data_IF_595858156953
#
_entry.id   IF_595858156953
#
_cell.length_a   1.000
_cell.length_b   1.000
_cell.length_c   1.000
_cell.angle_alpha   90.00
_cell.angle_beta   90.00
_cell.angle_gamma   90.00
#
_symmetry.space_group_name_H-M   'P 1'
#
loop_
_entity.id
_entity.type
_entity.pdbx_description
1 polymer ?
#
# COMPACT_ATOMS: atom_id res chain seq x y z
N UNK A 1 35.20 17.71 3.10
CA UNK A 1 34.39 16.58 3.32
C UNK A 1 33.27 17.12 3.39
N UNK A 2 31.86 16.95 2.56
CA UNK A 2 30.33 16.86 2.70
C UNK A 2 30.20 16.04 3.12
N UNK A 3 29.72 15.74 4.45
CA UNK A 3 29.10 15.15 4.62
C UNK A 3 27.27 14.27 4.17
N UNK A 4 27.58 13.06 3.75
CA UNK A 4 26.69 12.23 2.90
C UNK A 4 25.38 12.38 4.15
N UNK A 5 24.49 14.03 4.17
CA UNK A 5 23.07 13.96 4.72
C UNK A 5 22.27 13.38 3.88
N UNK A 6 22.08 12.07 3.47
CA UNK A 6 21.25 11.85 2.99
C UNK A 6 19.77 11.74 3.93
N UNK A 7 19.45 12.95 3.44
CA UNK A 7 17.71 13.37 3.62
C UNK A 7 17.25 12.61 2.58
N UNK A 8 17.46 10.99 2.82
CA UNK A 8 16.45 10.58 1.77
C UNK A 8 14.81 10.01 2.50
N UNK A 9 13.79 10.93 2.04
CA UNK A 9 12.90 11.30 2.40
C UNK A 9 12.20 9.81 1.96
N UNK A 10 12.58 8.36 2.17
CA UNK A 10 11.75 7.37 0.85
C UNK A 10 10.48 7.43 1.13
N UNK A 11 10.26 7.83 -0.36
CA UNK A 11 9.09 7.91 -1.02
C UNK A 11 8.10 6.99 -0.44
N UNK A 12 7.17 7.11 0.15
CA UNK A 12 6.09 6.83 0.52
C UNK A 12 4.90 6.48 -0.71
N UNK A 13 4.32 5.16 -1.14
CA UNK A 13 3.47 4.76 -1.53
C UNK A 13 2.39 4.15 -1.61
N UNK A 14 1.34 4.86 -1.91
CA UNK A 14 0.13 3.81 -1.34
C UNK A 14 -0.25 2.74 -2.26
N UNK A 15 0.03 1.26 -2.05
CA UNK A 15 0.23 0.13 -2.85
C UNK A 15 -1.59 -0.09 -2.38
N UNK A 16 -1.77 -0.55 -3.88
CA UNK A 16 -3.64 -0.45 -3.88
C UNK A 16 -3.20 -2.08 -4.35
N UNK A 17 -4.08 -3.21 -3.65
CA UNK A 17 -3.61 -4.85 -3.54
C UNK A 17 -5.43 -5.10 -3.76
N UNK A 18 -5.49 -6.47 -4.35
CA UNK A 18 -6.98 -6.80 -4.72
C UNK A 18 -6.73 -8.38 -3.66
N UNK A 19 -7.10 -8.25 -2.93
CA UNK A 19 -7.40 -9.56 -1.92
C UNK A 19 -8.61 -10.67 -2.38
N UNK A 20 -8.40 -11.62 -2.90
CA UNK A 20 -9.29 -13.09 -2.92
C UNK A 20 -9.16 -13.68 -2.42
N UNK A 21 -10.48 -14.57 -1.62
CA UNK A 21 -9.79 -15.67 -0.73
C UNK A 21 -9.98 -16.88 -1.44
N UNK A 22 -8.83 -17.59 -1.47
CA UNK A 22 -8.73 -18.97 -2.41
C UNK A 22 -9.98 -19.76 -1.64
N UNK A 23 -9.67 -19.70 -0.60
CA UNK A 23 -10.84 -20.84 0.00
C UNK A 23 -12.50 -20.38 -0.18
N UNK A 24 -12.36 -19.36 -0.40
CA UNK A 24 -14.05 -18.91 -1.31
C UNK A 24 -13.83 -18.15 -2.09
N UNK A 25 -13.84 -18.49 -3.55
CA UNK A 25 -13.82 -18.12 -4.79
C UNK A 25 -15.26 -17.14 -5.11
N UNK A 26 -16.27 -17.58 -4.27
CA UNK A 26 -17.07 -16.86 -4.23
C UNK A 26 -17.50 -15.60 -3.87
N UNK A 27 -16.62 -15.38 -2.81
CA UNK A 27 -16.53 -14.31 -1.73
C UNK A 27 -15.79 -12.57 -2.82
N UNK A 28 -16.45 -11.90 -2.37
CA UNK A 28 -16.42 -10.51 -2.96
C UNK A 28 -15.15 -9.92 -2.77
N UNK A 29 -14.23 -9.35 -3.60
CA UNK A 29 -12.72 -9.32 -3.59
C UNK A 29 -12.37 -8.08 -2.75
N UNK A 30 -12.09 -8.49 -1.84
CA UNK A 30 -11.65 -6.53 -0.82
C UNK A 30 -10.13 -5.91 -1.90
N UNK A 31 -10.63 -4.53 -1.50
CA UNK A 31 -9.52 -3.47 -1.96
C UNK A 31 -8.71 -3.15 -1.10
N UNK A 32 -7.52 -3.44 -0.60
CA UNK A 32 -6.83 -2.99 0.33
C UNK A 32 -5.83 -1.89 -0.23
N UNK A 33 -5.29 -1.26 0.95
CA UNK A 33 -4.37 -0.01 0.52
C UNK A 33 -3.01 -0.04 1.71
N UNK A 34 -2.36 -0.04 1.07
CA UNK A 34 -1.33 0.09 2.35
C UNK A 34 -0.47 1.53 1.89
N UNK A 35 0.10 1.84 2.60
CA UNK A 35 1.55 3.02 2.67
C UNK A 35 2.72 2.36 2.94
N UNK A 36 3.84 2.05 1.90
CA UNK A 36 4.72 1.49 2.08
C UNK A 36 5.80 2.39 1.26
N UNK A 37 7.37 2.23 1.35
CA UNK A 37 8.47 2.73 0.55
C UNK A 37 8.64 1.58 -0.55
N UNK A 38 7.52 0.22 -0.72
CA UNK A 38 8.21 -0.72 -1.95
C UNK A 38 7.37 -1.25 -1.29
N UNK A 39 6.87 -2.21 -2.52
CA UNK A 39 6.12 -3.42 -2.65
C UNK A 39 5.89 -4.60 -1.75
N UNK A 40 7.06 -5.02 -1.71
CA UNK A 40 7.72 -5.97 -0.81
C UNK A 40 6.96 -5.84 0.84
N UNK A 41 7.44 -4.18 1.38
CA UNK A 41 7.11 -3.84 2.46
C UNK A 41 5.31 -3.83 2.92
N UNK A 42 4.67 -3.40 1.77
CA UNK A 42 3.30 -3.74 2.06
C UNK A 42 2.80 -4.64 1.84
N UNK A 43 3.02 -5.57 1.23
CA UNK A 43 3.14 -6.87 1.09
C UNK A 43 3.34 -7.70 2.82
N UNK A 44 4.66 -7.40 3.04
CA UNK A 44 4.61 -7.98 4.14
C UNK A 44 3.87 -8.00 5.27
N UNK A 45 3.20 -6.36 5.08
CA UNK A 45 2.00 -6.12 6.67
C UNK A 45 1.07 -7.00 6.46
N UNK A 46 0.66 -7.80 5.26
CA UNK A 46 -0.23 -9.02 5.45
C UNK A 46 0.32 -10.00 5.35
N UNK A 47 0.84 -10.70 6.16
CA UNK A 47 1.54 -12.15 5.65
C UNK A 47 0.13 -12.91 5.59
N UNK A 48 0.31 -13.77 4.97
CA UNK A 48 -0.74 -15.21 4.79
C UNK A 48 -1.87 -14.60 4.03
N UNK A 49 -2.33 -13.20 3.44
CA UNK A 49 -3.32 -12.97 2.85
C UNK A 49 -2.44 -13.09 1.54
N UNK A 50 -3.76 -14.03 0.33
CA UNK A 50 -3.39 -13.86 -1.12
C UNK A 50 -3.20 -12.17 -1.49
N UNK A 51 -2.79 -11.38 -1.78
CA UNK A 51 -2.33 -10.28 -2.17
C UNK A 51 -1.70 -9.73 -3.96
N UNK A 52 -3.28 -9.42 -4.52
CA UNK A 52 -2.87 -9.50 -5.82
C UNK A 52 -2.27 -8.13 -6.19
N UNK A 53 -1.13 -7.17 -6.44
CA UNK A 53 -0.72 -6.06 -6.89
C UNK A 53 -1.77 -5.89 -8.16
N UNK A 54 -2.25 -4.28 -7.81
CA UNK A 54 -3.34 -3.77 -8.59
C UNK A 54 -2.79 -2.78 -9.32
N UNK A 55 -2.72 -1.35 -8.26
CA UNK A 55 -2.09 -0.44 -8.85
C UNK A 55 -0.76 0.34 -7.48
N UNK A 56 0.21 0.80 -7.62
CA UNK A 56 0.75 2.01 -7.08
C UNK A 56 0.61 3.74 -7.55
N UNK A 57 0.23 3.93 -6.13
CA UNK A 57 -0.38 5.17 -6.10
C UNK A 57 0.50 6.36 -5.31
N UNK A 58 0.09 7.50 -5.78
CA UNK A 58 1.01 8.33 -4.79
C UNK A 58 0.33 8.85 -3.63
N UNK A 59 1.14 8.89 -2.27
CA UNK A 59 0.62 8.82 -1.02
C UNK A 59 -0.35 9.42 -0.94
N UNK A 60 -0.55 10.68 -1.14
CA UNK A 60 -1.48 11.64 -0.61
C UNK A 60 -2.90 11.24 -1.97
N UNK A 61 -2.87 10.51 -2.91
CA UNK A 61 -3.93 10.09 -3.73
C UNK A 61 -5.22 9.80 -2.73
N UNK A 62 -4.95 8.93 -1.78
CA UNK A 62 -6.42 8.76 -0.97
C UNK A 62 -6.19 9.29 0.41
N UNK A 63 -5.57 10.47 0.57
CA UNK A 63 -6.69 11.23 1.80
C UNK A 63 -7.65 11.93 1.20
N UNK A 64 -8.79 10.73 1.79
CA UNK A 64 -10.20 11.23 1.52
C UNK A 64 -10.08 12.68 2.45
N UNK A 65 -10.71 13.57 2.10
CA UNK A 65 -10.67 14.98 2.92
C UNK A 65 -12.10 14.41 3.88
N UNK A 66 -11.58 14.33 4.95
CA UNK A 66 -12.34 14.30 6.03
C UNK A 66 -12.66 15.56 6.67
N UNK A 67 -14.02 15.66 5.67
CA UNK A 67 -14.47 16.83 5.97
C UNK A 67 -14.94 17.17 7.44
N UNK A 68 -14.11 18.17 8.02
CA UNK A 68 -14.90 18.55 9.97
C UNK A 68 -16.05 19.16 9.17
N UNK A 69 -16.91 18.60 9.91
CA UNK A 69 -18.37 19.54 10.18
C UNK A 69 -18.63 19.26 11.56
#
# INVERSE_FOLDING_TARGET
MAGSQHTQTHPEFTWRFISTSERSPAAKPLVIYINASSEQKARSAMPGVNLIFAARLPFHALQVTGGRV
#
